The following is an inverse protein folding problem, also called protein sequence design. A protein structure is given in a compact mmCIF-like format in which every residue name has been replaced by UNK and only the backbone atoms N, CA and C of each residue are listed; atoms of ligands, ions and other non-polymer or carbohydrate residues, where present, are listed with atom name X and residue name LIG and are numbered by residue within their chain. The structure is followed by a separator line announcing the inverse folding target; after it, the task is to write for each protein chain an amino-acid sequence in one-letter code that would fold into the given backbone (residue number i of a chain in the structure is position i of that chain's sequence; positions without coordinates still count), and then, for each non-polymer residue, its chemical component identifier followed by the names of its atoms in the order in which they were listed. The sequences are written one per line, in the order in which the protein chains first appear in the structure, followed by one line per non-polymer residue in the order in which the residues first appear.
data_IF_051088802904
#
_entry.id   IF_051088802904
#
_cell.length_a   1.000
_cell.length_b   1.000
_cell.length_c   1.000
_cell.angle_alpha   90.00
_cell.angle_beta   90.00
_cell.angle_gamma   90.00
#
_symmetry.space_group_name_H-M   'P 1'
#
loop_
_entity.id
_entity.type
_entity.pdbx_description
1 polymer ?
#
# COMPACT_ATOMS: atom_id res chain seq x y z
N UNK A 1 -20.74 27.47 0.65
CA UNK A 1 -19.51 27.39 1.18
C UNK A 1 -18.67 26.31 1.00
N UNK A 2 -19.80 25.11 1.16
CA UNK A 2 -19.79 23.44 0.65
C UNK A 2 -19.54 23.71 -0.81
N UNK A 3 -18.52 22.75 -1.32
CA UNK A 3 -17.57 22.19 -2.25
C UNK A 3 -16.86 23.19 -3.23
N UNK A 4 -16.27 24.49 -2.50
CA UNK A 4 -15.38 24.98 -2.84
C UNK A 4 -14.04 24.46 -2.04
N UNK A 5 -12.87 24.99 -2.89
CA UNK A 5 -11.33 24.13 -2.75
C UNK A 5 -10.54 25.40 -2.01
N UNK A 6 -10.26 24.80 -1.06
CA UNK A 6 -8.98 25.20 0.01
C UNK A 6 -8.23 25.85 -0.09
N UNK A 7 -7.06 24.84 -1.00
CA UNK A 7 -5.90 24.83 -0.77
C UNK A 7 -5.57 23.62 -2.09
N UNK A 8 -4.36 23.94 -3.12
CA UNK A 8 -3.68 22.98 -3.54
C UNK A 8 -3.04 22.12 -3.06
N UNK A 9 -3.04 20.54 -3.43
CA UNK A 9 -1.99 19.74 -2.56
C UNK A 9 -1.82 18.63 -3.01
N UNK A 10 -0.14 17.81 -2.71
CA UNK A 10 0.23 16.82 -4.05
C UNK A 10 -0.26 15.97 -3.35
N UNK A 11 -0.32 15.13 -4.72
CA UNK A 11 -0.89 13.54 -4.39
C UNK A 11 -0.34 12.59 -3.91
N UNK A 12 -0.05 12.50 -2.90
CA UNK A 12 0.80 10.85 -1.79
C UNK A 12 1.48 10.31 -2.73
N UNK A 13 1.04 9.73 -3.81
CA UNK A 13 1.91 8.58 -4.69
C UNK A 13 1.74 8.91 -6.74
N UNK A 14 0.85 10.37 -6.60
CA UNK A 14 0.86 10.46 -8.07
C UNK A 14 2.07 11.21 -8.74
N UNK A 15 2.17 10.20 -9.75
CA UNK A 15 3.31 10.49 -10.64
C UNK A 15 3.20 10.44 -12.12
N UNK A 16 3.44 11.77 -13.08
CA UNK A 16 3.07 12.20 -14.19
C UNK A 16 4.04 12.28 -15.07
N UNK A 17 4.40 11.43 -16.14
CA UNK A 17 5.33 10.81 -17.33
C UNK A 17 4.57 11.27 -18.68
N UNK A 18 5.31 12.58 -19.21
CA UNK A 18 5.00 12.98 -20.35
C UNK A 18 6.44 12.68 -21.36
N UNK A 19 5.92 12.81 -22.54
CA UNK A 19 6.59 12.58 -23.71
C UNK A 19 7.59 13.56 -24.52
N UNK A 20 7.42 14.81 -23.82
CA UNK A 20 7.90 15.99 -23.87
C UNK A 20 7.74 16.94 -22.56
N UNK A 21 8.26 18.30 -22.19
CA UNK A 21 8.67 18.98 -21.39
C UNK A 21 7.23 19.61 -20.90
N UNK A 22 7.08 18.95 -19.20
CA UNK A 22 5.43 18.96 -19.00
C UNK A 22 4.71 20.22 -19.17
N UNK A 23 5.91 21.85 -19.03
CA UNK A 23 5.56 22.97 -19.10
C UNK A 23 4.81 23.30 -20.64
N UNK A 24 5.03 22.43 -21.46
CA UNK A 24 4.39 22.67 -22.80
C UNK A 24 2.83 21.99 -23.10
N UNK A 25 2.86 21.19 -21.98
CA UNK A 25 1.51 20.39 -21.99
C UNK A 25 0.33 20.66 -21.38
N UNK A 26 0.85 21.00 -19.68
CA UNK A 26 0.27 21.43 -18.41
C UNK A 26 0.87 22.62 -17.94
N UNK A 27 -0.06 23.13 -17.30
CA UNK A 27 0.50 24.07 -16.47
C UNK A 27 1.22 23.46 -14.93
N UNK A 28 2.60 24.41 -14.95
CA UNK A 28 3.11 23.45 -13.31
C UNK A 28 3.36 24.74 -12.20
N UNK A 29 3.15 24.45 -11.32
CA UNK A 29 3.58 24.68 -9.92
C UNK A 29 4.11 23.85 -9.11
N UNK A 30 5.11 25.08 -7.75
CA UNK A 30 6.34 24.17 -7.09
C UNK A 30 5.43 24.27 -5.99
N UNK A 31 5.39 23.17 -5.13
CA UNK A 31 4.94 23.03 -3.81
C UNK A 31 6.11 23.78 -3.07
N UNK A 32 6.19 24.82 -2.24
CA UNK A 32 7.39 24.95 -1.15
C UNK A 32 7.39 23.90 -0.30
N UNK A 33 7.04 22.77 -0.01
CA UNK A 33 7.51 21.58 0.49
C UNK A 33 8.03 20.29 -0.06
N UNK A 34 7.84 20.69 -1.92
CA UNK A 34 8.41 19.63 -2.47
C UNK A 34 9.82 19.93 -3.30
N UNK A 35 10.37 19.40 -3.66
CA UNK A 35 11.93 19.70 -5.17
C UNK A 35 10.83 19.49 -6.01
N UNK A 36 10.41 18.52 -6.36
CA UNK A 36 9.52 18.30 -7.96
C UNK A 36 8.34 19.07 -7.76
N UNK A 37 8.16 19.63 -8.95
CA UNK A 37 7.53 20.32 -9.82
C UNK A 37 6.11 19.41 -9.88
N UNK A 38 4.83 20.59 -9.61
CA UNK A 38 3.54 19.55 -9.76
C UNK A 38 2.66 19.80 -10.78
N UNK A 39 2.03 19.26 -11.72
CA UNK A 39 1.02 19.76 -12.44
C UNK A 39 -0.55 20.49 -11.54
N UNK A 40 -0.89 21.51 -12.27
CA UNK A 40 -1.86 22.30 -11.60
C UNK A 40 -3.33 21.23 -12.01
N UNK A 41 -3.04 20.22 -12.71
CA UNK A 41 -4.57 19.60 -13.01
C UNK A 41 -4.83 18.70 -12.17
N UNK A 42 -6.00 18.09 -11.94
CA UNK A 42 -5.95 17.07 -11.00
C UNK A 42 -5.82 15.74 -11.62
N UNK A 43 -6.41 14.82 -11.13
CA UNK A 43 -5.99 13.18 -11.45
C UNK A 43 -7.46 12.98 -12.74
N UNK A 44 -8.52 14.21 -12.74
CA UNK A 44 -9.34 13.19 -14.07
C UNK A 44 -8.64 14.13 -15.14
N UNK A 45 -7.61 15.22 -15.18
CA UNK A 45 -7.39 16.06 -16.87
C UNK A 45 -6.18 15.42 -16.79
N UNK A 46 -5.62 15.06 -16.16
CA UNK A 46 -3.94 14.64 -16.53
C UNK A 46 -4.14 13.58 -17.68
N UNK A 47 -4.69 12.79 -17.58
CA UNK A 47 -4.56 11.68 -18.92
C UNK A 47 -5.11 12.40 -19.74
N UNK A 48 -6.35 12.70 -19.90
CA UNK A 48 -6.80 13.85 -21.35
C UNK A 48 -5.66 14.48 -21.93
N UNK A 49 -4.92 14.91 -21.19
CA UNK A 49 -3.66 16.22 -21.15
C UNK A 49 -2.77 14.92 -21.72
N UNK A 50 -2.58 13.93 -22.25
CA UNK A 50 -1.81 12.73 -23.00
C UNK A 50 -0.71 12.62 -22.18
N UNK A 51 -0.43 12.64 -20.66
CA UNK A 51 0.52 12.50 -19.97
C UNK A 51 -0.12 10.93 -19.18
N UNK A 52 1.21 10.29 -19.00
CA UNK A 52 1.08 8.55 -18.10
C UNK A 52 0.85 8.97 -16.80
N UNK A 53 0.17 8.20 -16.02
CA UNK A 53 -0.15 8.67 -14.73
C UNK A 53 0.58 7.12 -14.49
N UNK A 54 1.07 7.13 -13.29
CA UNK A 54 1.67 6.26 -12.54
C UNK A 54 1.64 6.52 -11.00
N UNK A 55 1.20 5.52 -10.36
CA UNK A 55 1.05 5.17 -8.66
C UNK A 55 2.18 4.81 -7.93
N UNK A 56 3.20 5.51 -7.00
CA UNK A 56 4.48 5.22 -6.35
C UNK A 56 3.89 5.39 -4.85
N UNK A 57 2.93 4.25 -4.35
CA UNK A 57 2.36 3.74 -2.72
C UNK A 57 3.88 3.36 -2.41
N UNK A 58 4.32 4.33 -1.01
CA UNK A 58 4.62 4.17 0.02
C UNK A 58 4.13 3.23 1.03
N UNK A 59 4.46 1.84 1.03
CA UNK A 59 3.74 0.79 2.33
C UNK A 59 4.76 0.67 3.18
N UNK A 60 4.13 0.99 4.44
CA UNK A 60 5.17 1.02 5.74
C UNK A 60 5.13 -0.28 5.85
N UNK A 61 4.48 -1.33 5.44
CA UNK A 61 4.46 -2.98 5.27
C UNK A 61 5.64 -3.27 4.93
N UNK A 62 6.35 -2.56 3.62
CA UNK A 62 7.62 -3.38 3.14
C UNK A 62 8.79 -2.49 3.54
N UNK A 63 8.66 -1.33 4.33
CA UNK A 63 9.54 -0.99 5.29
C UNK A 63 9.76 -2.03 6.81
N UNK A 64 8.92 -2.19 6.78
CA UNK A 64 8.63 -3.18 8.05
C UNK A 64 9.58 -4.69 8.19
N UNK A 65 9.35 -5.17 7.04
CA UNK A 65 9.54 -6.45 6.06
C UNK A 65 11.00 -6.69 5.83
N UNK A 66 11.34 -4.95 5.14
CA UNK A 66 13.20 -4.89 5.12
C UNK A 66 13.80 -4.27 6.58
N UNK A 67 13.14 -4.09 7.67
CA UNK A 67 13.87 -3.68 8.78
C UNK A 67 14.13 -5.37 9.23
N UNK A 68 13.02 -6.04 9.54
CA UNK A 68 13.08 -7.62 9.88
C UNK A 68 14.09 -8.19 9.37
N UNK A 69 14.45 -8.25 8.13
CA UNK A 69 14.93 -8.66 7.35
C UNK A 69 16.68 -8.61 7.61
N UNK A 70 17.17 -7.32 7.73
CA UNK A 70 18.39 -6.90 7.99
C UNK A 70 18.78 -7.09 9.37
N UNK A 71 17.69 -7.16 10.33
CA UNK A 71 18.08 -7.68 12.08
C UNK A 71 17.73 -8.89 11.75
N UNK A 72 17.36 -9.76 10.91
CA UNK A 72 17.70 -11.57 10.65
C UNK A 72 18.76 -11.66 10.66
N UNK A 73 19.83 -10.83 9.47
CA UNK A 73 20.69 -10.95 9.15
C UNK A 73 22.17 -10.77 9.67
N UNK A 74 21.81 -9.69 10.67
CA UNK A 74 22.98 -9.42 11.50
C UNK A 74 23.03 -10.69 12.88
N UNK A 75 21.80 -11.60 12.94
CA UNK A 75 21.95 -12.65 13.75
C UNK A 75 22.61 -14.23 12.67
N UNK A 76 22.62 -13.85 11.86
CA UNK A 76 22.94 -15.23 10.70
C UNK A 76 22.01 -15.53 9.63
N UNK A 77 20.79 -15.02 10.10
CA UNK A 77 19.62 -15.62 9.34
C UNK A 77 19.28 -15.29 8.41
N UNK A 78 19.36 -15.88 6.87
CA UNK A 78 19.33 -15.44 5.84
C UNK A 78 17.75 -15.88 5.42
N UNK A 79 16.81 -14.35 4.77
CA UNK A 79 15.62 -14.95 4.32
C UNK A 79 15.53 -14.09 3.24
N UNK A 80 14.97 -14.65 1.90
CA UNK A 80 14.70 -14.64 0.83
C UNK A 80 13.00 -14.11 0.90
N UNK A 81 12.23 -12.67 0.99
CA UNK A 81 10.76 -12.95 0.76
C UNK A 81 10.01 -13.45 0.28
N UNK A 82 10.70 -13.57 -1.49
CA UNK A 82 10.24 -13.78 -2.28
C UNK A 82 9.98 -15.19 -3.08
N UNK A 83 10.91 -16.07 -1.61
CA UNK A 83 10.69 -17.66 -2.03
C UNK A 83 10.53 -18.13 -0.81
N UNK A 84 9.42 -17.84 0.31
CA UNK A 84 8.66 -17.81 1.07
C UNK A 84 8.06 -19.21 0.86
N UNK A 85 8.12 -20.46 1.74
CA UNK A 85 6.70 -21.15 1.22
C UNK A 85 5.16 -20.80 1.93
N UNK A 86 4.37 -20.92 1.00
CA UNK A 86 3.22 -20.44 1.58
C UNK A 86 2.07 -21.07 2.42
N UNK A 87 2.41 -22.22 2.85
CA UNK A 87 1.88 -23.43 3.71
C UNK A 87 2.87 -23.90 5.03
N UNK A 88 3.29 -22.95 5.62
CA UNK A 88 4.07 -22.90 6.76
C UNK A 88 2.80 -22.91 8.05
N UNK A 89 2.76 -24.51 8.45
CA UNK A 89 2.12 -24.67 9.59
C UNK A 89 2.13 -23.55 10.85
N UNK A 90 3.19 -23.11 10.84
CA UNK A 90 3.57 -22.51 12.23
C UNK A 90 2.56 -20.99 12.19
N UNK A 91 2.97 -20.50 10.93
CA UNK A 91 2.14 -19.23 10.59
C UNK A 91 1.24 -19.39 10.46
N UNK A 92 0.33 -20.36 10.47
CA UNK A 92 -1.33 -20.94 10.20
C UNK A 92 -1.93 -20.74 11.67
N UNK A 93 -0.85 -22.03 12.78
CA UNK A 93 -1.38 -21.66 14.19
C UNK A 93 -1.22 -20.48 15.12
N UNK A 94 -0.24 -19.65 14.17
CA UNK A 94 -0.52 -17.95 15.03
C UNK A 94 -1.54 -17.20 14.16
N UNK A 95 -1.79 -17.01 13.41
CA UNK A 95 -3.24 -16.58 12.44
C UNK A 95 -4.87 -17.14 13.23
N UNK A 96 -4.39 -18.67 13.83
CA UNK A 96 -5.70 -19.26 13.85
C UNK A 96 -5.81 -19.03 15.70
N UNK A 97 -4.61 -18.47 16.14
CA UNK A 97 -5.00 -17.96 17.73
C UNK A 97 -5.06 -16.44 17.93
N UNK A 98 -5.22 -15.95 16.56
CA UNK A 98 -5.08 -14.67 16.70
C UNK A 98 -4.43 -13.75 17.16
N UNK A 99 -2.97 -14.93 16.80
CA UNK A 99 -1.98 -13.71 17.64
C UNK A 99 -1.22 -13.04 16.17
N UNK A 100 -1.62 -11.33 15.82
CA UNK A 100 -1.89 -10.67 14.75
C UNK A 100 -1.81 -9.23 14.63
N UNK A 101 -1.28 -9.13 16.03
CA UNK A 101 -0.61 -7.44 16.65
C UNK A 101 0.56 -7.65 15.62
N UNK A 102 0.54 -6.21 14.60
CA UNK A 102 1.43 -5.87 13.59
C UNK A 102 1.35 -7.22 12.16
N UNK A 103 0.33 -7.77 12.24
CA UNK A 103 0.22 -8.91 10.94
C UNK A 103 -0.35 -7.63 9.67
N UNK A 104 -0.20 -6.99 8.70
CA UNK A 104 -0.68 -6.61 7.76
C UNK A 104 -2.25 -6.93 7.54
N UNK A 105 -3.17 -6.03 7.04
CA UNK A 105 -4.24 -6.34 7.10
C UNK A 105 -5.22 -7.11 7.81
N UNK A 106 -4.52 -7.59 8.69
CA UNK A 106 -5.58 -8.87 9.67
C UNK A 106 -5.35 -8.19 11.18
N UNK A 107 -5.27 -7.01 11.63
CA UNK A 107 -4.66 -6.45 12.88
C UNK A 107 -6.44 -5.74 13.33
N UNK A 108 -7.52 -5.28 12.65
CA UNK A 108 -8.42 -5.26 13.28
C UNK A 108 -9.39 -5.69 14.43
N UNK A 109 -10.00 -5.91 15.42
CA UNK A 109 -10.42 -6.77 16.22
C UNK A 109 -11.63 -7.41 15.73
N UNK A 110 -12.30 -7.15 14.73
CA UNK A 110 -13.31 -8.36 14.03
C UNK A 110 -12.56 -8.92 12.87
N UNK A 111 -11.29 -8.29 12.29
CA UNK A 111 -10.59 -9.63 11.62
C UNK A 111 -10.01 -10.47 12.16
N UNK A 112 -9.20 -10.30 13.27
CA UNK A 112 -8.98 -11.15 14.20
C UNK A 112 -10.09 -12.01 14.84
N UNK A 113 -11.25 -12.02 15.23
CA UNK A 113 -12.46 -12.62 15.28
C UNK A 113 -12.54 -13.38 14.14
N UNK A 114 -12.88 -13.02 13.07
CA UNK A 114 -13.21 -13.20 11.99
C UNK A 114 -12.41 -14.75 11.65
N UNK A 115 -10.67 -14.29 11.80
CA UNK A 115 -9.65 -15.44 11.17
C UNK A 115 -9.66 -16.66 12.37
N UNK A 116 -9.79 -16.02 13.81
CA UNK A 116 -9.86 -17.00 14.85
C UNK A 116 -11.26 -18.17 14.72
N UNK A 117 -12.49 -18.11 14.31
CA UNK A 117 -13.42 -18.89 14.17
C UNK A 117 -13.23 -19.12 12.89
N UNK A 118 -12.39 -18.67 11.97
CA UNK A 118 -12.64 -19.91 10.18
C UNK A 118 -11.34 -20.14 10.83
N UNK A 119 -10.27 -20.20 11.32
CA UNK A 119 -8.85 -21.22 11.42
C UNK A 119 -8.09 -21.30 10.69
N UNK A 120 -7.74 -20.54 9.83
CA UNK A 120 -7.17 -20.85 8.17
C UNK A 120 -5.90 -21.99 8.73
N UNK A 121 -5.52 -23.05 7.16
CA UNK A 121 -4.63 -23.70 7.31
C UNK A 121 -3.81 -23.85 5.76
N UNK A 122 -4.47 -23.05 5.14
CA UNK A 122 -3.96 -22.85 3.43
C UNK A 122 -3.89 -21.07 3.46
N UNK A 123 -3.36 -20.63 2.11
CA UNK A 123 -3.09 -19.51 2.15
C UNK A 123 -4.75 -18.89 1.30
N UNK A 124 -5.22 -19.42 0.90
CA UNK A 124 -6.44 -18.97 0.28
C UNK A 124 -7.50 -18.38 0.48
N UNK A 125 -7.39 -19.35 2.58
CA UNK A 125 -8.04 -18.79 3.86
C UNK A 125 -8.49 -16.70 3.67
N UNK A 126 -6.92 -16.97 3.84
CA UNK A 126 -6.23 -15.43 3.91
C UNK A 126 -7.31 -14.33 2.89
N UNK A 127 -6.16 -15.26 1.55
CA UNK A 127 -7.17 -14.18 0.19
C UNK A 127 -8.58 -14.00 0.76
N UNK A 128 -9.68 -15.10 0.63
CA UNK A 128 -11.24 -15.15 1.12
C UNK A 128 -11.77 -14.06 2.15
N UNK A 129 -10.79 -14.20 3.39
CA UNK A 129 -11.02 -13.34 4.42
C UNK A 129 -10.61 -11.90 4.15
N UNK A 130 -9.69 -11.51 3.57
CA UNK A 130 -9.68 -10.02 3.16
C UNK A 130 -10.72 -9.54 2.24
N UNK A 131 -11.21 -10.92 1.18
CA UNK A 131 -11.92 -10.19 0.77
C UNK A 131 -13.21 -10.08 0.91
N UNK A 132 -13.85 -10.90 1.85
CA UNK A 132 -15.20 -11.01 1.97
C UNK A 132 -15.17 -9.64 3.47
N UNK A 133 -14.38 -9.50 4.32
CA UNK A 133 -14.23 -8.68 4.91
C UNK A 133 -13.61 -7.51 4.79
N UNK A 134 -14.36 -6.57 3.41
CA UNK A 134 -14.71 -5.43 3.33
C UNK A 134 -15.87 -5.12 3.98
N UNK A 135 -16.15 -3.47 3.95
CA UNK A 135 -17.59 -3.05 4.19
C UNK A 135 -18.54 -4.01 2.71
N UNK A 136 -19.40 -4.39 2.77
CA UNK A 136 -19.83 -4.29 1.39
C UNK A 136 -20.83 -3.10 1.95
N UNK A 137 -21.61 -3.00 0.24
CA UNK A 137 -22.66 -1.66 0.25
C UNK A 137 -23.52 -1.42 0.91
#
# INVERSE_FOLDING_TARGET
LEGLTRHASTHAAGIVIGDRPLSELVPMYRDPKSDMPVTQFNMKWVEPAGLVKFDFLGLKTLTVLDVAVKLLKQRDVHVDLATLPIDDAASYQMLARGDVVGVFQVESQGMRRALIDMRPDRFEDIIALVALYRPGP
#
